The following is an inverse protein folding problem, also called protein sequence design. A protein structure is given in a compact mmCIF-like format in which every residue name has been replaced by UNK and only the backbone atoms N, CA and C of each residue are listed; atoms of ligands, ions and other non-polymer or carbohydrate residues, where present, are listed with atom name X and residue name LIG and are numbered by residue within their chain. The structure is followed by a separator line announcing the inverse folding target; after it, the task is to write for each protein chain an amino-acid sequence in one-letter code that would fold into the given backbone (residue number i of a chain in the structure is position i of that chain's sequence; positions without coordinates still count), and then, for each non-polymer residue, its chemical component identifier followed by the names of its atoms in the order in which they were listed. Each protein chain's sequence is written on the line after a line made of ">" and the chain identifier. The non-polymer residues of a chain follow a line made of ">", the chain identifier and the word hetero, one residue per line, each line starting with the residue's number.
data_IF_314801071667
#
_entry.id   IF_314801071667
#
_cell.length_a   1.000
_cell.length_b   1.000
_cell.length_c   1.000
_cell.angle_alpha   90.00
_cell.angle_beta   90.00
_cell.angle_gamma   90.00
#
_symmetry.space_group_name_H-M   'P 1'
#
loop_
_entity.id
_entity.type
_entity.pdbx_description
1 polymer ?
#
# COMPACT_ATOMS: atom_id res chain seq x y z
N UNK A 1 10.06 0.12 7.93
CA UNK A 1 9.69 -0.41 6.65
C UNK A 1 9.88 0.05 5.56
N UNK A 2 10.94 -0.93 4.75
CA UNK A 2 11.39 -0.61 3.31
C UNK A 2 10.72 -0.98 2.03
N UNK A 3 10.28 -0.22 1.11
CA UNK A 3 9.76 -1.21 -0.16
C UNK A 3 9.75 -2.46 -0.36
N UNK A 4 10.64 -3.38 -0.15
CA UNK A 4 10.86 -4.95 -0.16
C UNK A 4 9.84 -5.47 0.68
N UNK A 5 10.25 -4.97 1.72
CA UNK A 5 9.64 -5.62 3.25
C UNK A 5 7.99 -4.96 2.96
N UNK A 6 7.61 -4.48 2.45
CA UNK A 6 6.21 -4.16 2.11
C UNK A 6 5.66 -4.94 0.85
N UNK A 7 6.35 -4.98 0.15
CA UNK A 7 5.97 -5.57 -1.13
C UNK A 7 6.40 -7.32 -0.87
N UNK A 8 6.81 -7.64 -0.20
CA UNK A 8 6.57 -9.47 0.84
C UNK A 8 5.01 -9.30 1.62
N UNK A 9 5.42 -7.93 2.53
CA UNK A 9 3.53 -8.32 3.20
C UNK A 9 2.48 -8.46 2.40
N UNK A 10 2.76 -7.39 1.17
CA UNK A 10 1.18 -7.44 0.55
C UNK A 10 1.25 -8.32 -0.62
N UNK A 11 2.23 -9.17 -0.85
CA UNK A 11 2.55 -10.28 -2.11
C UNK A 11 2.49 -9.54 -3.65
N UNK A 12 3.14 -8.86 -3.79
CA UNK A 12 3.46 -8.26 -4.51
C UNK A 12 5.21 -7.86 -4.96
N UNK A 13 5.31 -7.79 -6.13
CA UNK A 13 6.59 -7.18 -6.65
C UNK A 13 7.15 -5.74 -6.16
N UNK A 14 8.32 -5.58 -5.90
CA UNK A 14 9.25 -4.33 -5.46
C UNK A 14 8.59 -2.98 -6.59
N UNK A 15 8.96 -3.59 -7.47
CA UNK A 15 8.38 -2.41 -9.24
C UNK A 15 6.98 -2.11 -8.43
N UNK A 16 6.02 -3.10 -7.96
CA UNK A 16 4.97 -2.23 -8.02
C UNK A 16 4.44 -1.22 -7.19
N UNK A 17 5.37 -1.41 -5.89
CA UNK A 17 5.58 -0.78 -4.99
C UNK A 17 6.05 0.87 -5.32
N UNK A 18 6.98 0.71 -6.25
CA UNK A 18 7.85 1.75 -6.42
C UNK A 18 7.29 2.40 -7.63
N UNK A 19 6.18 2.19 -8.82
CA UNK A 19 4.99 2.37 -9.49
C UNK A 19 3.76 3.27 -8.64
N UNK A 20 3.58 3.01 -7.33
CA UNK A 20 2.46 3.95 -6.90
C UNK A 20 2.97 4.84 -5.90
N UNK A 21 4.24 4.71 -5.48
CA UNK A 21 4.70 6.02 -4.93
C UNK A 21 5.15 6.67 -5.92
N UNK A 22 6.10 6.44 -7.19
CA UNK A 22 6.28 7.47 -8.10
C UNK A 22 4.39 8.00 -8.92
N UNK A 23 3.88 7.65 -8.07
CA UNK A 23 2.01 8.22 -8.91
C UNK A 23 1.85 7.44 -10.33
N UNK A 24 2.84 6.46 -11.10
CA UNK A 24 2.63 6.05 -12.04
C UNK A 24 1.68 5.18 -11.95
N UNK A 25 1.40 4.42 -11.26
CA UNK A 25 0.21 3.36 -11.57
C UNK A 25 -0.35 3.37 -9.64
N UNK A 26 -2.02 2.98 -10.20
CA UNK A 26 -2.57 2.74 -8.56
C UNK A 26 -2.60 1.28 -8.55
N UNK A 27 -2.71 0.98 -7.08
CA UNK A 27 -2.80 -0.39 -6.64
C UNK A 27 -4.79 -0.70 -6.92
N UNK A 28 -4.43 -1.91 -6.87
CA UNK A 28 -5.65 -2.15 -7.27
C UNK A 28 -6.88 -2.26 -6.22
N UNK A 29 -8.21 -2.58 -5.71
CA UNK A 29 -9.11 -2.91 -4.85
C UNK A 29 -8.45 -3.71 -3.69
N UNK A 30 -8.07 -5.58 -4.67
CA UNK A 30 -7.97 -6.30 -3.66
C UNK A 30 -6.76 -5.80 -2.76
N UNK A 31 -5.55 -4.95 -3.80
CA UNK A 31 -4.38 -4.68 -2.37
C UNK A 31 -4.65 -3.18 -1.89
N UNK A 32 -5.58 -2.32 -1.89
CA UNK A 32 -5.81 -1.02 -1.58
C UNK A 32 -6.47 -2.37 0.20
N UNK A 33 -7.10 -3.15 -0.19
CA UNK A 33 -7.96 -3.50 0.61
C UNK A 33 -6.80 -4.31 1.83
N UNK A 34 -6.01 -4.81 1.59
CA UNK A 34 -4.64 -5.54 2.50
C UNK A 34 -3.74 -4.29 3.13
N UNK A 35 -3.72 -2.87 2.16
CA UNK A 35 -2.66 -2.01 2.61
C UNK A 35 -4.02 -1.08 4.35
N UNK A 36 -5.16 -0.98 4.16
CA UNK A 36 -5.99 -0.74 4.72
C UNK A 36 -6.07 -1.48 6.19
N UNK A 37 -6.21 -3.20 6.00
CA UNK A 37 -5.72 -3.84 6.92
C UNK A 37 -4.37 -3.64 7.43
N UNK A 38 -3.23 -3.71 6.94
CA UNK A 38 -1.99 -3.30 7.54
C UNK A 38 -2.02 -2.41 8.44
N UNK A 39 -2.39 -1.24 7.80
CA UNK A 39 -2.97 0.20 8.60
C UNK A 39 -3.40 0.17 9.67
N UNK A 40 -4.49 -0.98 9.78
CA UNK A 40 -5.77 -1.03 10.92
C UNK A 40 -4.34 -1.55 12.19
N UNK A 41 -3.73 -2.94 11.42
CA UNK A 41 -2.97 -3.73 12.72
C UNK A 41 -2.24 -2.93 13.30
N UNK A 42 -1.56 -1.68 12.45
CA UNK A 42 -0.29 -0.59 13.10
C UNK A 42 -0.94 0.67 13.90
N UNK A 43 -2.17 0.54 14.06
CA UNK A 43 -3.20 1.88 14.40
C UNK A 43 -2.41 3.46 13.63
N UNK A 44 -2.46 2.68 12.71
CA UNK A 44 -2.16 3.90 11.13
C UNK A 44 -3.50 4.06 11.00
N UNK A 45 -3.87 5.93 11.40
CA UNK A 45 -5.42 6.35 11.12
C UNK A 45 -5.15 6.99 9.80
N UNK A 46 -6.26 5.79 8.37
CA UNK A 46 -6.15 6.68 7.22
C UNK A 46 -7.20 7.91 7.30
N UNK A 47 -6.33 8.67 6.78
CA UNK A 47 -7.09 10.27 6.94
C UNK A 47 -7.90 10.41 5.11
N UNK A 48 -9.17 10.13 5.73
CA UNK A 48 -9.56 10.00 3.38
C UNK A 48 -9.77 11.54 3.86
N UNK A 49 -9.15 11.99 3.03
CA UNK A 49 -9.24 13.36 1.80
C UNK A 49 -10.83 13.09 1.24
N UNK A 50 -11.86 13.71 1.50
CA UNK A 50 -12.56 13.70 0.44
C UNK A 50 -12.64 15.26 -0.30
N UNK A 51 -11.70 14.92 -1.55
CA UNK A 51 -11.77 16.26 -2.30
C UNK A 51 -12.86 15.78 -3.26
#
# INVERSE_FOLDING_TARGET
>A
MTQTELAEILGVSFASINRWETGKHEPTTKIKRKIVALCKENNINLEINND
#
